data_IF_768481335609
#
_entry.id   IF_768481335609
#
_cell.length_a   1.000
_cell.length_b   1.000
_cell.length_c   1.000
_cell.angle_alpha   90.00
_cell.angle_beta   90.00
_cell.angle_gamma   90.00
#
_symmetry.space_group_name_H-M   'P 1'
#
loop_
_entity.id
_entity.type
_entity.pdbx_description
1 polymer ?
#
# COMPACT_ATOMS: atom_id res chain seq x y z
N UNK A 1 -10.72 -13.25 25.23
CA UNK A 1 -9.86 -13.30 23.53
C UNK A 1 -8.92 -13.66 23.45
N UNK A 2 -9.03 -14.54 22.20
CA UNK A 2 -7.75 -15.04 21.56
C UNK A 2 -6.58 -14.11 20.93
N UNK A 3 -5.60 -14.59 21.80
CA UNK A 3 -4.55 -13.35 21.45
C UNK A 3 -3.62 -13.86 19.59
N UNK A 4 -4.02 -13.26 18.69
CA UNK A 4 -3.64 -13.35 17.35
C UNK A 4 -2.18 -12.87 16.82
N UNK A 5 -1.23 -13.18 16.24
CA UNK A 5 -0.15 -12.70 16.03
C UNK A 5 -0.72 -11.71 14.52
N UNK A 6 -1.94 -12.20 14.05
CA UNK A 6 -2.21 -11.37 12.84
C UNK A 6 -3.78 -11.88 12.72
N UNK A 7 -4.47 -10.74 13.10
CA UNK A 7 -6.31 -10.63 13.06
C UNK A 7 -6.73 -11.16 11.53
N UNK A 8 -6.01 -10.37 10.27
CA UNK A 8 -6.07 -10.69 8.71
C UNK A 8 -5.62 -11.54 8.42
N UNK A 9 -5.08 -12.40 9.16
CA UNK A 9 -4.81 -13.89 8.57
C UNK A 9 -5.99 -14.91 9.00
N UNK A 10 -6.70 -14.62 10.59
CA UNK A 10 -8.01 -15.55 10.94
C UNK A 10 -8.83 -15.00 10.09
N UNK A 11 -9.22 -13.86 9.75
CA UNK A 11 -10.60 -13.56 9.23
C UNK A 11 -10.37 -14.11 7.60
N UNK A 12 -8.79 -14.23 7.08
CA UNK A 12 -9.07 -14.56 5.84
C UNK A 12 -9.53 -16.53 5.72
N UNK A 13 -8.44 -16.90 6.93
CA UNK A 13 -9.02 -18.63 6.68
C UNK A 13 -9.91 -19.03 7.27
N UNK A 14 -10.74 -18.63 8.42
CA UNK A 14 -11.86 -18.92 8.73
C UNK A 14 -13.01 -18.23 8.23
N UNK A 15 -12.98 -16.98 7.81
CA UNK A 15 -14.22 -15.94 7.73
C UNK A 15 -14.37 -16.06 6.30
N UNK A 16 -13.09 -15.89 5.22
CA UNK A 16 -12.80 -15.53 4.13
C UNK A 16 -13.32 -13.64 3.90
N UNK A 17 -13.16 -13.44 4.77
CA UNK A 17 -13.32 -11.74 4.76
C UNK A 17 -12.03 -11.09 5.19
N UNK A 18 -12.00 -10.11 4.17
CA UNK A 18 -10.98 -9.20 3.88
C UNK A 18 -11.00 -8.19 4.74
N UNK A 19 -9.99 -7.86 5.27
CA UNK A 19 -9.50 -6.53 6.41
C UNK A 19 -10.48 -5.30 6.31
N UNK A 20 -10.96 -4.93 4.95
CA UNK A 20 -11.63 -3.72 5.07
C UNK A 20 -13.64 -4.12 5.32
N UNK A 21 -13.79 -5.63 4.68
CA UNK A 21 -15.12 -6.02 5.03
C UNK A 21 -15.44 -6.06 6.23
N UNK A 22 -13.95 -6.62 7.07
CA UNK A 22 -14.46 -6.68 8.70
C UNK A 22 -14.49 -5.20 9.54
N UNK A 23 -13.82 -4.42 8.88
CA UNK A 23 -13.99 -2.99 9.31
C UNK A 23 -15.12 -2.62 9.07
N UNK A 24 -15.94 -2.48 7.93
CA UNK A 24 -17.23 -1.62 7.33
C UNK A 24 -18.28 -2.57 8.51
N UNK A 25 -18.12 -3.78 8.79
CA UNK A 25 -19.20 -4.82 9.44
C UNK A 25 -19.19 -3.96 10.75
N UNK A 26 -18.08 -4.17 11.16
CA UNK A 26 -18.30 -3.64 12.88
C UNK A 26 -17.75 -2.05 12.84
N UNK A 27 -18.10 -0.97 11.96
CA UNK A 27 -17.75 0.00 11.70
C UNK A 27 -16.51 0.65 12.44
N UNK A 28 -15.18 0.23 12.09
CA UNK A 28 -14.23 0.21 13.35
C UNK A 28 -13.24 1.65 11.93
N UNK A 29 -12.40 2.33 12.29
CA UNK A 29 -11.87 3.00 11.55
C UNK A 29 -10.83 2.43 10.71
N UNK A 30 -10.42 2.98 9.94
CA UNK A 30 -9.36 2.70 8.22
C UNK A 30 -7.76 2.78 9.36
N UNK A 31 -7.67 3.39 10.49
CA UNK A 31 -6.52 3.50 11.06
C UNK A 31 -6.50 1.91 11.83
N UNK A 32 -7.53 1.87 11.93
CA UNK A 32 -7.33 0.13 13.25
C UNK A 32 -6.18 -0.72 12.40
N UNK A 33 -5.62 -1.14 13.89
CA UNK A 33 -4.65 -2.18 13.77
C UNK A 33 -4.97 -3.89 13.26
N UNK A 34 -5.03 -4.16 12.58
CA UNK A 34 -5.82 -5.62 12.44
C UNK A 34 -4.63 -6.24 12.18
N UNK A 35 -3.56 -6.32 12.65
CA UNK A 35 -2.17 -6.87 12.87
C UNK A 35 -1.44 -6.48 13.84
N UNK A 36 -0.73 -7.36 14.45
CA UNK A 36 0.35 -6.85 16.06
C UNK A 36 1.33 -5.25 15.72
N UNK A 37 1.23 -4.47 15.99
CA UNK A 37 1.93 -2.98 15.63
C UNK A 37 3.75 -3.62 15.57
N UNK A 38 3.98 -4.70 16.37
CA UNK A 38 5.41 -4.38 16.34
C UNK A 38 5.83 -6.05 14.92
N UNK A 39 4.58 -6.74 14.57
CA UNK A 39 4.57 -7.10 13.51
C UNK A 39 4.45 -6.31 11.97
N UNK A 40 3.53 -5.55 12.06
CA UNK A 40 3.36 -4.59 11.06
C UNK A 40 4.45 -3.92 10.85
N UNK A 41 5.45 -2.95 11.73
CA UNK A 41 7.21 -2.62 11.81
C UNK A 41 7.96 -3.41 11.34
N UNK A 42 8.15 -4.08 11.59
CA UNK A 42 9.20 -5.68 10.85
C UNK A 42 8.38 -5.84 9.31
N UNK A 43 7.53 -6.06 9.41
CA UNK A 43 7.27 -6.21 7.67
C UNK A 43 7.00 -5.13 6.81
N UNK A 44 6.88 -3.90 7.65
CA UNK A 44 7.35 -2.57 6.14
C UNK A 44 8.85 -2.36 6.69
N UNK A 45 9.79 -3.03 7.64
CA UNK A 45 11.46 -2.46 7.44
C UNK A 45 11.49 -3.47 6.15
N UNK A 46 11.35 -4.88 6.18
CA UNK A 46 11.26 -5.95 4.95
C UNK A 46 10.62 -5.59 3.72
N UNK A 47 9.45 -4.80 3.70
CA UNK A 47 9.11 -4.37 2.06
C UNK A 47 9.98 -3.36 1.95
N UNK A 48 10.32 -2.13 2.77
CA UNK A 48 11.49 -1.58 2.55
C UNK A 48 12.52 -1.63 1.87
N UNK A 49 13.48 -2.85 2.41
CA UNK A 49 14.20 -3.28 2.26
C UNK A 49 14.27 -3.98 0.93
N UNK A 50 13.54 -4.62 0.52
CA UNK A 50 12.99 -5.37 -0.74
C UNK A 50 12.78 -4.65 -1.77
N UNK A 51 12.28 -3.01 -1.30
CA UNK A 51 12.35 -2.60 -2.65
C UNK A 51 11.24 -1.87 -2.90
N UNK A 52 9.95 -2.62 -2.19
CA UNK A 52 8.14 -2.32 -2.16
C UNK A 52 7.60 -0.77 -1.58
N UNK A 53 7.93 0.12 -2.69
CA UNK A 53 7.22 1.39 -2.28
C UNK A 53 8.39 2.51 -2.81
N UNK A 54 9.49 1.71 -3.45
CA UNK A 54 10.16 2.70 -4.13
C UNK A 54 8.99 3.37 -5.27
N UNK A 55 8.71 4.41 -5.10
CA UNK A 55 8.57 5.42 -5.99
C UNK A 55 9.31 5.06 -7.56
N UNK A 56 8.92 4.51 -8.37
CA UNK A 56 9.69 4.97 -9.72
C UNK A 56 9.79 6.29 -9.81
N UNK A 57 11.01 7.13 -9.37
CA UNK A 57 11.38 8.19 -10.27
C UNK A 57 10.13 8.44 -11.10
N UNK A 58 9.56 9.05 -10.93
CA UNK A 58 8.72 9.26 -12.70
C UNK A 58 9.70 10.27 -13.31
N UNK A 59 10.49 9.43 -14.76
CA UNK A 59 11.42 10.60 -15.85
C UNK A 59 10.43 12.04 -15.20
N UNK A 60 11.74 12.35 -14.79
CA UNK A 60 11.10 14.27 -15.34
C UNK A 60 10.60 14.74 -16.34
N UNK A 61 9.29 15.32 -16.18
CA UNK A 61 8.62 15.52 -17.62
C UNK A 61 9.85 16.68 -17.88
N UNK A 62 10.03 15.81 -19.35
CA UNK A 62 10.95 16.83 -20.38
C UNK A 62 10.08 18.15 -20.41
N UNK A 63 10.06 18.83 -20.12
CA UNK A 63 9.08 20.39 -20.34
C UNK A 63 9.63 21.21 -21.88
N UNK A 64 8.59 20.52 -22.75
CA UNK A 64 8.28 21.04 -23.97
C UNK A 64 8.54 23.08 -24.39
N UNK A 65 9.33 22.96 -24.42
CA UNK A 65 9.44 24.28 -24.88
C UNK A 65 10.89 24.92 -26.07
N UNK A 66 9.96 25.02 -27.66
CA UNK A 66 9.27 25.52 -27.62
C UNK A 66 9.13 25.56 -29.51
N UNK A 67 7.98 26.04 -29.94
CA UNK A 67 7.90 26.01 -31.47
C UNK A 67 9.18 26.73 -32.26
N UNK A 68 9.60 26.72 -33.64
CA UNK A 68 9.81 27.47 -34.70
C UNK A 68 9.69 26.76 -35.92
N UNK A 69 9.12 27.65 -37.09
CA UNK A 69 8.40 27.08 -38.10
C UNK A 69 9.32 27.45 -39.33
N UNK A 70 9.05 26.47 -40.34
CA UNK A 70 9.54 26.79 -41.49
C UNK A 70 11.16 26.12 -41.87
N UNK A 71 11.71 25.65 -43.16
CA UNK A 71 11.06 25.66 -44.25
C UNK A 71 11.23 24.66 -45.33
N UNK A 72 10.91 24.05 -46.16
CA UNK A 72 10.28 24.63 -47.85
C UNK A 72 11.86 23.58 -48.51
N UNK A 73 11.63 22.40 -48.88
CA UNK A 73 12.62 21.69 -50.11
C UNK A 73 11.86 20.54 -50.79
#
# INVERSE_FOLDING_TARGET
>A
GKKFKSLKRHLGVHFGLTPDAYRAKWGLPSDYPMVAPNYAASRSELAKSIGLGRKAVAPAPVKGKGRKAKVSA
#
